data_IF_869858617691
#
_entry.id   IF_869858617691
#
_cell.length_a   1.000
_cell.length_b   1.000
_cell.length_c   1.000
_cell.angle_alpha   90.00
_cell.angle_beta   90.00
_cell.angle_gamma   90.00
#
_symmetry.space_group_name_H-M   'P 1'
#
loop_
_entity.id
_entity.type
_entity.pdbx_description
1 polymer ?
#
# COMPACT_ATOMS: atom_id res chain seq x y z
N UNK A 1 16.97 12.19 -26.57
CA UNK A 1 16.45 13.35 -26.63
C UNK A 1 16.97 14.10 -27.23
N UNK A 2 16.91 15.99 -27.59
CA UNK A 2 17.27 16.01 -29.12
C UNK A 2 18.59 16.59 -29.17
N UNK A 3 18.56 16.87 -27.90
CA UNK A 3 20.30 17.69 -27.74
C UNK A 3 21.31 16.53 -27.10
N UNK A 4 21.00 15.07 -27.37
CA UNK A 4 21.73 13.86 -26.69
C UNK A 4 22.55 14.11 -25.68
N UNK A 5 22.05 14.99 -24.57
CA UNK A 5 22.35 15.15 -22.97
C UNK A 5 21.77 14.94 -22.13
N UNK A 6 20.40 13.45 -22.12
CA UNK A 6 19.56 12.40 -21.42
C UNK A 6 19.49 11.96 -22.47
N UNK A 7 19.49 10.37 -21.80
CA UNK A 7 18.94 9.36 -22.06
C UNK A 7 18.19 8.57 -21.40
N UNK A 8 16.64 7.96 -21.67
CA UNK A 8 15.90 7.33 -20.83
C UNK A 8 16.10 5.76 -21.11
N UNK A 9 16.27 5.27 -20.15
CA UNK A 9 16.31 3.86 -20.59
C UNK A 9 15.56 3.09 -19.49
N UNK A 10 14.47 2.07 -20.63
CA UNK A 10 13.64 0.88 -19.62
C UNK A 10 14.15 0.11 -19.89
N UNK A 11 14.32 -0.59 -18.20
CA UNK A 11 14.62 -2.05 -18.23
C UNK A 11 13.13 -2.64 -17.29
N UNK A 12 12.68 -3.90 -17.58
CA UNK A 12 11.55 -4.27 -17.65
C UNK A 12 11.79 -5.53 -17.64
N UNK A 13 12.29 -6.60 -16.43
CA UNK A 13 12.95 -7.93 -16.43
C UNK A 13 11.47 -9.20 -16.42
N UNK A 14 10.85 -8.17 -15.75
CA UNK A 14 9.04 -9.21 -15.81
C UNK A 14 8.50 -9.04 -16.56
N UNK A 15 8.76 -8.43 -17.65
CA UNK A 15 7.93 -8.24 -19.01
C UNK A 15 6.39 -7.79 -18.64
N UNK A 16 6.09 -6.95 -17.73
CA UNK A 16 5.01 -6.92 -17.45
C UNK A 16 4.24 -5.09 -17.34
N UNK A 17 5.25 -4.49 -17.92
CA UNK A 17 5.61 -2.83 -17.97
C UNK A 17 4.84 -2.42 -19.02
N UNK A 18 4.31 -1.22 -19.08
CA UNK A 18 4.00 -0.73 -20.49
C UNK A 18 4.88 0.75 -20.59
N UNK A 19 5.31 0.94 -21.47
CA UNK A 19 5.66 2.46 -22.10
C UNK A 19 4.62 3.24 -22.81
N UNK A 20 3.98 3.98 -22.50
CA UNK A 20 2.80 4.63 -23.56
C UNK A 20 3.57 5.94 -23.87
N UNK A 21 3.19 6.98 -24.80
CA UNK A 21 3.13 8.36 -24.94
C UNK A 21 1.82 8.83 -25.23
N UNK A 22 1.23 10.31 -24.03
CA UNK A 22 0.06 10.46 -24.44
C UNK A 22 0.65 12.21 -24.44
N UNK A 23 0.11 13.33 -24.73
CA UNK A 23 -0.10 14.91 -24.50
C UNK A 23 -0.63 14.90 -22.47
N UNK A 24 0.31 15.58 -21.88
CA UNK A 24 0.30 15.91 -20.28
C UNK A 24 -1.19 16.78 -20.11
N UNK A 25 -1.67 17.26 -21.14
CA UNK A 25 -2.98 17.94 -21.17
C UNK A 25 -3.97 16.86 -21.06
N UNK A 26 -3.74 15.45 -21.52
CA UNK A 26 -4.80 14.38 -22.10
C UNK A 26 -4.14 13.23 -21.25
N UNK A 27 -3.64 13.26 -19.90
CA UNK A 27 -3.47 12.59 -18.61
C UNK A 27 -4.61 11.96 -18.69
N UNK A 28 -5.66 12.64 -17.51
CA UNK A 28 -6.97 12.04 -17.17
C UNK A 28 -7.90 11.29 -18.03
N UNK A 29 -7.21 11.18 -19.25
CA UNK A 29 -8.70 10.68 -20.12
C UNK A 29 -7.77 9.61 -20.23
N UNK A 30 -6.42 9.16 -20.28
CA UNK A 30 -5.80 8.36 -20.62
C UNK A 30 -6.08 6.84 -20.21
N UNK A 31 -6.52 5.72 -21.09
CA UNK A 31 -7.11 4.35 -20.77
C UNK A 31 -6.48 3.82 -19.23
N UNK A 32 -4.98 3.64 -19.06
CA UNK A 32 -4.71 3.26 -18.09
C UNK A 32 -4.54 4.15 -16.27
N UNK A 33 -4.81 5.08 -16.95
CA UNK A 33 -4.94 6.84 -15.44
C UNK A 33 -6.41 6.79 -15.18
N UNK A 34 -7.26 7.10 -16.22
CA UNK A 34 -8.31 7.32 -15.60
C UNK A 34 -9.39 6.71 -14.90
N UNK A 35 -9.10 5.53 -14.79
CA UNK A 35 -9.42 4.34 -13.68
C UNK A 35 -9.26 4.05 -12.20
N UNK A 36 -8.00 5.28 -12.03
CA UNK A 36 -6.98 4.78 -10.82
C UNK A 36 -8.13 5.87 -9.77
N UNK A 37 -7.77 5.23 -8.57
CA UNK A 37 -8.50 5.65 -7.49
C UNK A 37 -7.22 6.82 -7.01
N UNK A 38 -7.85 7.93 -5.95
CA UNK A 38 -7.24 8.78 -5.66
C UNK A 38 -5.41 8.18 -4.72
N UNK A 39 -4.95 9.16 -5.07
CA UNK A 39 -3.03 8.74 -4.59
C UNK A 39 -3.05 9.64 -3.18
N UNK A 40 -2.45 8.51 -2.01
CA UNK A 40 -1.90 8.82 -0.68
C UNK A 40 -1.40 10.61 -1.07
N UNK A 41 -1.24 11.29 0.23
CA UNK A 41 -0.76 12.40 0.29
C UNK A 41 -1.08 13.37 -0.84
N UNK A 42 -2.49 13.32 -1.94
CA UNK A 42 -2.87 14.51 -2.44
C UNK A 42 -4.62 14.72 -1.69
N UNK A 43 -4.71 16.08 -2.19
CA UNK A 43 -6.18 16.38 -1.54
C UNK A 43 -7.39 15.66 -2.51
N UNK A 44 -6.64 15.05 -2.88
CA UNK A 44 -8.02 13.99 -3.40
C UNK A 44 -8.21 12.91 -2.51
N UNK A 45 -7.30 12.17 -1.87
CA UNK A 45 -7.47 10.88 -0.94
C UNK A 45 -7.93 11.87 0.76
N UNK A 46 -9.17 11.94 -0.11
CA UNK A 46 -10.17 12.07 1.42
C UNK A 46 -10.44 10.67 2.50
N UNK A 47 -10.83 11.43 3.43
CA UNK A 47 -11.56 10.17 4.27
C UNK A 47 -13.14 9.95 3.74
N UNK A 48 -13.54 10.74 2.78
CA UNK A 48 -14.63 10.34 2.06
C UNK A 48 -14.45 9.98 1.45
N UNK A 49 -13.59 9.93 0.19
CA UNK A 49 -12.97 9.24 -0.93
C UNK A 49 -12.88 7.63 -0.60
N UNK A 50 -12.28 7.86 0.68
CA UNK A 50 -11.94 6.40 1.33
C UNK A 50 -12.80 5.11 1.63
N UNK A 51 -13.75 5.69 2.47
CA UNK A 51 -15.15 5.42 2.90
C UNK A 51 -16.31 5.21 1.45
N UNK A 52 -16.33 5.60 0.57
CA UNK A 52 -17.14 5.82 -0.63
C UNK A 52 -16.08 3.86 -1.14
N UNK A 53 -15.14 4.01 -1.46
CA UNK A 53 -13.95 2.82 -1.91
C UNK A 53 -14.17 2.00 -1.17
N UNK A 54 -14.64 1.76 0.44
CA UNK A 54 -14.68 0.47 1.00
C UNK A 54 -16.38 0.30 0.82
N UNK A 55 -17.02 1.18 0.96
CA UNK A 55 -18.65 0.85 1.20
C UNK A 55 -19.25 -0.21 0.39
N UNK A 56 -19.78 -1.18 0.75
CA UNK A 56 -20.65 -2.21 0.10
C UNK A 56 -19.95 -3.16 -0.26
N UNK A 57 -18.21 -3.22 0.05
CA UNK A 57 -17.46 -4.39 -0.56
C UNK A 57 -17.19 -5.50 0.08
N UNK A 58 -17.68 -7.02 0.02
CA UNK A 58 -17.77 -7.88 1.19
C UNK A 58 -16.12 -8.48 0.87
N UNK A 59 -15.36 -8.24 -0.31
CA UNK A 59 -13.97 -8.79 -0.49
C UNK A 59 -13.29 -8.07 0.70
N UNK A 60 -12.26 -9.01 1.53
CA UNK A 60 -11.34 -8.48 2.55
C UNK A 60 -10.51 -7.19 2.23
N UNK A 61 -10.71 -6.52 3.26
CA UNK A 61 -9.76 -5.26 3.40
C UNK A 61 -8.74 -5.36 2.33
N UNK A 62 -7.58 -6.45 2.81
CA UNK A 62 -6.53 -5.83 2.30
C UNK A 62 -6.78 -6.07 1.36
N UNK A 63 -7.87 -6.36 0.08
CA UNK A 63 -7.38 -7.19 -1.35
C UNK A 63 -8.31 -5.90 -2.04
N UNK A 64 -9.32 -5.29 -0.91
CA UNK A 64 -9.96 -3.69 -1.54
C UNK A 64 -9.14 -2.27 -1.49
N UNK A 65 -8.12 -2.78 -0.70
CA UNK A 65 -7.27 -1.22 -0.39
C UNK A 65 -5.82 -1.87 -1.47
N UNK A 66 -5.88 -3.14 -2.14
CA UNK A 66 -5.13 -3.63 -3.06
C UNK A 66 -5.51 -3.25 -4.04
N UNK A 67 -6.87 -2.85 -4.43
CA UNK A 67 -7.73 -2.19 -5.95
C UNK A 67 -7.30 -0.90 -6.23
N UNK A 68 -6.35 -0.72 -6.84
CA UNK A 68 -5.38 0.47 -7.68
C UNK A 68 -6.64 1.16 -7.74
N UNK A 69 -7.82 1.02 -8.17
CA UNK A 69 -9.49 2.15 -8.25
C UNK A 69 -9.55 2.88 -7.05
N UNK A 70 -9.35 2.14 -5.72
CA UNK A 70 -10.29 2.40 -5.00
C UNK A 70 -8.73 3.32 -4.17
N UNK A 71 -7.32 2.97 -3.64
CA UNK A 71 -6.44 3.87 -3.87
C UNK A 71 -5.08 3.22 -4.73
N UNK A 72 -5.08 4.00 -5.42
CA UNK A 72 -3.50 3.91 -6.70
C UNK A 72 -2.27 4.15 -5.64
N UNK A 73 -1.53 3.62 -6.36
CA UNK A 73 0.07 3.30 -5.61
C UNK A 73 0.13 2.30 -4.39
N UNK A 74 -1.03 2.07 -3.15
CA UNK A 74 -0.82 1.09 -2.49
C UNK A 74 -0.17 -0.41 -2.81
N UNK A 75 0.83 -0.72 -2.60
CA UNK A 75 1.37 -2.24 -2.41
C UNK A 75 1.13 -3.49 -1.31
N UNK A 76 1.55 -4.47 -1.58
CA UNK A 76 1.71 -5.23 -1.06
C UNK A 76 1.99 -5.18 0.74
N UNK A 77 3.69 -4.06 0.36
CA UNK A 77 3.94 -4.14 2.00
C UNK A 77 3.03 -2.85 2.48
N UNK A 78 2.64 -2.00 2.22
CA UNK A 78 2.35 -1.06 2.63
C UNK A 78 1.28 -1.30 3.24
N UNK A 79 0.24 -1.69 2.22
CA UNK A 79 -1.49 -2.29 2.68
C UNK A 79 -0.81 -3.32 4.33
N UNK A 80 -0.08 -4.34 3.86
CA UNK A 80 -0.11 -4.40 5.32
C UNK A 80 0.67 -3.92 6.56
N UNK A 81 1.34 -3.03 6.35
CA UNK A 81 1.90 -2.10 7.49
C UNK A 81 0.64 -1.34 7.99
N UNK A 82 0.15 -0.50 7.41
CA UNK A 82 -1.14 0.33 7.28
C UNK A 82 -2.13 -0.77 8.38
N UNK A 83 -2.84 -1.78 7.69
CA UNK A 83 -3.71 -2.68 8.71
C UNK A 83 -3.31 -2.95 9.62
N UNK A 84 -1.84 -3.25 9.91
CA UNK A 84 -1.32 -3.77 11.49
C UNK A 84 -1.14 -2.38 12.08
N UNK A 85 -0.52 -0.94 11.94
CA UNK A 85 -0.71 0.19 12.45
C UNK A 85 -2.70 0.39 12.74
N UNK A 86 -2.96 0.59 11.84
CA UNK A 86 -4.56 0.63 12.20
C UNK A 86 -5.44 -0.48 13.26
N UNK A 87 -4.84 -1.72 13.53
CA UNK A 87 -5.02 -2.47 14.53
C UNK A 87 -6.29 -3.42 13.81
N UNK A 88 -6.00 -3.29 12.37
CA UNK A 88 -7.27 -3.99 12.07
C UNK A 88 -6.73 -5.66 11.18
N UNK A 89 -7.31 -6.75 10.95
CA UNK A 89 -7.58 -7.88 10.45
C UNK A 89 -7.43 -7.46 9.52
N UNK A 90 -6.71 -8.32 8.08
CA UNK A 90 -6.82 -8.13 6.61
C UNK A 90 -7.84 -9.24 6.49
N UNK A 91 -8.28 -10.08 7.12
CA UNK A 91 -9.30 -10.98 6.43
C UNK A 91 -11.06 -10.52 6.99
N UNK A 92 -11.35 -9.03 7.61
CA UNK A 92 -12.46 -8.43 7.75
C UNK A 92 -12.70 -7.84 5.95
N UNK A 93 -13.81 -8.31 6.05
CA UNK A 93 -14.47 -7.48 4.80
C UNK A 93 -14.64 -5.71 4.94
N UNK A 94 -14.31 -5.34 3.71
CA UNK A 94 -14.09 -3.56 3.61
C UNK A 94 -15.34 -3.01 4.30
N UNK A 95 -16.81 -4.04 3.93
CA UNK A 95 -17.70 -3.64 4.11
C UNK A 95 -17.93 -3.73 6.16
N UNK A 96 -17.30 -4.22 6.50
CA UNK A 96 -17.30 -4.38 7.94
C UNK A 96 -16.69 -3.31 8.80
N UNK A 97 -15.40 -3.43 7.87
CA UNK A 97 -14.15 -2.15 8.55
C UNK A 97 -14.92 -0.47 8.40
N UNK A 98 -15.98 -0.69 6.78
CA UNK A 98 -16.37 0.59 6.87
C UNK A 98 -18.11 1.06 7.55
N UNK A 99 -18.40 -0.15 8.25
CA UNK A 99 -19.24 -0.11 8.91
C UNK A 99 -19.65 0.40 10.01
N UNK A 100 -21.04 0.61 10.70
CA UNK A 100 -20.94 1.29 11.83
C UNK A 100 -21.39 0.60 13.07
N UNK A 101 -20.26 -0.90 12.83
CA UNK A 101 -20.18 -1.35 14.18
C UNK A 101 -19.41 -0.96 15.40
N UNK A 102 -20.05 -1.15 16.36
CA UNK A 102 -19.43 -0.11 17.30
C UNK A 102 -17.44 -1.15 17.98
N UNK A 103 -17.71 -1.99 17.41
CA UNK A 103 -16.65 -2.88 17.62
C UNK A 103 -15.03 -2.16 16.46
N UNK A 104 -15.28 -1.26 15.55
CA UNK A 104 -14.52 -1.10 14.40
C UNK A 104 -14.82 0.83 14.39
N UNK A 105 -14.82 1.34 15.57
CA UNK A 105 -15.56 2.51 15.64
C UNK A 105 -14.13 3.20 14.94
N UNK A 106 -13.90 4.38 14.49
CA UNK A 106 -12.72 5.11 13.75
C UNK A 106 -11.24 4.42 12.98
N UNK A 107 -11.95 3.10 12.60
CA UNK A 107 -11.23 1.95 11.50
C UNK A 107 -10.58 2.70 10.17
N UNK A 108 -12.19 3.49 9.42
CA UNK A 108 -11.30 4.23 8.39
C UNK A 108 -10.55 5.24 8.25
N UNK A 109 -11.07 6.11 9.43
CA UNK A 109 -10.09 7.55 10.42
C UNK A 109 -8.58 6.71 10.52
N UNK A 110 -8.28 5.94 11.24
CA UNK A 110 -7.14 5.39 11.29
C UNK A 110 -6.49 4.53 9.89
N UNK A 111 -6.93 4.01 9.17
CA UNK A 111 -6.83 3.65 7.57
C UNK A 111 -6.09 5.14 6.67
N UNK A 112 -6.97 5.93 7.01
CA UNK A 112 -6.43 6.92 6.15
C UNK A 112 -5.15 7.57 6.60
N UNK A 113 -5.14 8.16 8.23
CA UNK A 113 -4.14 8.76 8.78
C UNK A 113 -2.62 7.57 8.12
N UNK A 114 -2.72 6.41 8.76
CA UNK A 114 -1.95 5.19 8.78
C UNK A 114 -1.36 5.30 7.06
N UNK A 115 -2.51 5.59 6.15
CA UNK A 115 -2.22 5.73 4.83
C UNK A 115 -0.53 6.69 4.57
N UNK A 116 -1.37 7.71 4.58
CA UNK A 116 -0.92 9.29 4.60
C UNK A 116 1.06 9.14 5.96
N UNK A 117 0.56 8.83 6.69
CA UNK A 117 1.85 8.83 7.42
C UNK A 117 2.47 7.76 6.93
N UNK A 118 2.68 6.09 6.65
CA UNK A 118 3.65 5.30 6.25
C UNK A 118 4.10 5.80 4.68
N UNK A 119 3.33 6.13 4.16
CA UNK A 119 3.65 6.03 2.09
C UNK A 119 5.01 7.51 2.78
N UNK A 120 4.58 8.92 3.70
CA UNK A 120 5.18 9.82 3.74
C UNK A 120 6.54 8.93 4.39
N UNK A 121 6.75 8.32 5.55
CA UNK A 121 7.82 8.29 5.74
C UNK A 121 8.66 6.98 5.17
N UNK A 122 8.18 6.68 4.17
CA UNK A 122 8.29 5.96 3.28
C UNK A 122 8.85 6.57 2.45
N UNK A 123 9.02 8.14 1.63
CA UNK A 123 9.01 8.59 0.85
C UNK A 123 10.62 9.20 1.38
N UNK A 124 10.62 9.81 2.80
CA UNK A 124 11.37 10.38 3.36
C UNK A 124 12.51 9.54 3.70
N UNK A 125 12.37 8.00 3.89
CA UNK A 125 13.46 7.02 3.62
C UNK A 125 13.84 6.34 2.48
N UNK A 126 13.44 7.13 1.59
CA UNK A 126 13.93 6.85 0.06
C UNK A 126 13.59 5.52 -0.33
N UNK A 127 12.40 5.19 0.02
CA UNK A 127 11.41 3.76 -0.57
C UNK A 127 11.56 2.85 0.59
N UNK A 128 11.04 1.30 -0.06
CA UNK A 128 11.47 0.43 0.17
C UNK A 128 12.16 -0.44 -0.72
N UNK A 129 12.76 -0.56 -0.33
CA UNK A 129 14.20 -1.99 -1.51
C UNK A 129 14.06 -3.32 -0.90
N UNK A 130 13.40 -4.14 -1.28
CA UNK A 130 13.27 -5.67 -1.25
C UNK A 130 14.86 -5.78 -1.82
N UNK A 131 14.99 -7.24 -1.65
CA UNK A 131 16.73 -7.45 -1.77
C UNK A 131 16.36 -8.04 -3.55
N UNK A 132 15.22 -8.23 -4.19
CA UNK A 132 15.15 -8.59 -5.64
C UNK A 132 15.13 -7.36 -6.35
N UNK A 133 15.37 -5.91 -5.64
CA UNK A 133 15.12 -4.82 -6.59
C UNK A 133 15.93 -3.92 -5.98
N UNK A 134 16.74 -3.88 -6.97
CA UNK A 134 17.87 -2.53 -6.56
C UNK A 134 17.60 -1.22 -7.49
N UNK A 135 17.02 -0.11 -6.64
CA UNK A 135 17.00 0.54 -7.25
C UNK A 135 17.74 1.38 -8.47
N UNK A 136 17.40 1.80 -10.07
CA UNK A 136 17.83 1.73 -11.08
C UNK A 136 18.29 3.36 -11.11
N UNK A 137 18.74 3.97 -10.06
CA UNK A 137 19.35 5.32 -10.20
C UNK A 137 21.28 5.05 -10.14
N UNK A 138 21.06 3.61 -10.14
CA UNK A 138 22.75 3.41 -9.92
C UNK A 138 23.21 3.84 -8.99
N UNK A 139 22.83 4.56 -8.28
CA UNK A 139 23.55 4.72 -6.61
C UNK A 139 23.46 3.83 -5.88
N UNK A 140 23.33 2.54 -6.34
CA UNK A 140 23.34 1.46 -5.25
C UNK A 140 23.10 1.49 -3.88
N UNK A 141 21.88 2.88 -3.29
CA UNK A 141 21.93 3.34 -1.94
C UNK A 141 20.41 2.56 -1.99
N UNK A 142 20.35 1.55 -0.65
CA UNK A 142 19.14 0.62 -0.44
C UNK A 142 18.44 1.54 0.26
N UNK A 143 17.22 1.72 0.05
CA UNK A 143 16.33 2.46 0.78
C UNK A 143 15.82 1.73 2.27
N UNK A 144 15.96 2.74 3.13
CA UNK A 144 15.76 2.12 4.63
C UNK A 144 14.99 1.44 5.50
N UNK A 145 13.58 1.92 4.52
CA UNK A 145 12.31 1.66 5.04
C UNK A 145 12.29 0.20 5.86
N UNK A 146 12.64 -0.96 5.41
CA UNK A 146 12.60 -2.26 5.54
C UNK A 146 13.06 -2.78 6.87
N UNK A 147 13.82 -1.97 7.68
CA UNK A 147 13.85 -1.85 9.15
C UNK A 147 13.02 -1.72 10.18
N UNK A 148 11.67 -0.72 9.50
CA UNK A 148 10.96 -0.40 10.01
C UNK A 148 9.61 -1.24 9.99
N UNK A 149 9.95 -2.30 9.18
CA UNK A 149 8.25 -2.88 8.62
C UNK A 149 8.30 -3.62 10.53
N UNK A 150 6.70 -3.55 10.41
CA UNK A 150 6.30 -4.37 11.94
C UNK A 150 6.05 -5.52 11.41
N UNK A 151 5.46 -5.65 10.38
CA UNK A 151 4.77 -7.05 10.40
C UNK A 151 5.56 -7.83 8.86
N UNK A 152 5.50 -6.89 7.69
CA UNK A 152 5.48 -7.39 5.96
C UNK A 152 7.25 -8.60 6.15
N UNK A 153 6.86 -9.41 5.79
CA UNK A 153 8.11 -10.61 5.72
C UNK A 153 8.89 -11.00 6.91
N UNK A 154 7.93 -11.12 8.30
CA UNK A 154 8.15 -11.10 9.76
C UNK A 154 7.54 -12.48 10.49
N UNK A 155 6.96 -13.44 9.32
CA UNK A 155 6.23 -14.56 9.93
C UNK A 155 7.04 -15.48 11.01
N UNK A 156 6.93 -15.68 12.11
CA UNK A 156 6.58 -16.13 13.07
C UNK A 156 8.07 -15.55 14.30
N UNK A 157 7.98 -14.34 14.23
CA UNK A 157 8.78 -13.02 14.68
C UNK A 157 7.87 -12.62 15.66
N UNK A 158 8.29 -12.12 16.89
CA UNK A 158 7.46 -11.46 18.09
C UNK A 158 7.28 -10.06 17.38
N UNK A 159 6.07 -9.72 17.68
CA UNK A 159 5.09 -8.64 16.99
C UNK A 159 5.91 -7.13 17.84
N UNK A 160 6.26 -6.39 17.02
CA UNK A 160 7.00 -5.05 17.35
C UNK A 160 6.29 -4.26 18.20
N UNK A 161 4.81 -4.27 18.30
CA UNK A 161 3.92 -3.19 18.97
C UNK A 161 4.11 -3.48 20.36
N UNK A 162 4.33 -2.85 21.40
CA UNK A 162 4.47 -2.69 22.41
C UNK A 162 3.36 -3.19 23.55
N UNK A 163 3.55 -4.14 24.48
CA UNK A 163 2.73 -4.90 25.08
C UNK A 163 1.78 -5.57 24.75
N UNK A 164 2.44 -6.10 23.10
CA UNK A 164 1.18 -6.98 22.56
C UNK A 164 1.72 -8.34 22.89
N UNK A 165 2.73 -9.10 22.63
CA UNK A 165 3.33 -10.16 22.56
C UNK A 165 2.87 -11.55 21.64
N UNK A 166 2.34 -10.91 20.64
CA UNK A 166 1.80 -11.95 19.74
C UNK A 166 3.07 -12.57 18.89
N UNK A 167 2.55 -13.20 17.98
CA UNK A 167 3.50 -14.05 17.19
C UNK A 167 2.79 -13.13 15.59
N UNK A 168 3.38 -12.96 14.73
CA UNK A 168 3.06 -12.56 12.89
C UNK A 168 2.56 -14.24 12.44
N UNK A 169 1.74 -14.03 12.11
CA UNK A 169 1.22 -14.54 10.74
C UNK A 169 0.86 -14.85 9.44
N UNK A 170 1.62 -15.35 8.70
CA UNK A 170 1.51 -15.39 7.09
C UNK A 170 -0.19 -16.28 6.57
N UNK A 171 -0.67 -15.36 5.76
CA UNK A 171 -1.57 -16.47 5.25
C UNK A 171 -1.43 -15.58 3.30
N UNK A 172 -2.39 -16.49 2.63
CA UNK A 172 -2.39 -16.01 1.42
C UNK A 172 -3.97 -15.64 0.88
N UNK A 173 -3.73 -14.33 0.00
CA UNK A 173 -4.97 -13.56 -0.34
C UNK A 173 -4.95 -13.37 -1.74
N UNK A 174 -5.75 -13.32 -2.44
CA UNK A 174 -5.96 -13.18 -4.08
C UNK A 174 -4.37 -13.34 -4.28
N UNK A 175 -3.47 -14.24 -3.93
CA UNK A 175 -2.01 -14.63 -4.77
C UNK A 175 -1.10 -14.03 -3.89
N UNK A 176 -1.34 -13.55 -2.90
CA UNK A 176 -0.37 -12.43 -2.50
C UNK A 176 -0.25 -12.86 -0.56
N UNK A 177 1.15 -13.09 -0.27
CA UNK A 177 1.40 -12.81 0.78
C UNK A 177 0.82 -11.98 1.88
N UNK A 178 0.16 -12.51 3.21
CA UNK A 178 -0.35 -12.08 3.73
C UNK A 178 0.57 -11.56 5.20
N UNK A 179 1.12 -10.58 5.73
CA UNK A 179 1.19 -10.61 7.55
C UNK A 179 0.89 -10.18 8.22
N UNK A 180 0.63 -10.23 9.25
CA UNK A 180 -0.68 -9.56 10.38
C UNK A 180 0.03 -10.60 11.76
N UNK A 181 -0.42 -9.56 12.54
CA UNK A 181 -0.75 -9.77 14.04
C UNK A 181 -2.01 -10.49 14.79
N UNK A 182 -2.40 -11.62 14.57
CA UNK A 182 -3.58 -12.00 15.38
C UNK A 182 -4.34 -11.21 16.25
N UNK A 183 -2.94 -11.15 17.62
CA UNK A 183 -3.26 -10.66 18.84
C UNK A 183 -3.81 -8.64 18.08
N UNK A 184 -3.03 -8.17 17.77
CA UNK A 184 -3.28 -6.95 17.89
C UNK A 184 -4.50 -6.44 16.84
N UNK A 185 -4.28 -6.99 15.62
CA UNK A 185 -5.27 -6.87 14.63
C UNK A 185 -6.43 -7.67 14.77
N UNK A 186 -7.37 -7.13 14.93
CA UNK A 186 -8.84 -7.70 14.81
C UNK A 186 -10.12 -7.00 14.27
#
# INVERSE_FOLDING_TARGET
FDDGALTATYSDHRRFGIMDLMQTSSEKEHKLLSGLGPEPLTDEFTLQSLKLGLHGRRSPIKTVLLDQRVVAGLGNIYVSEILHHSGISPTKTAAEVAGKSQRIVGAVERIHRYTNEIIFEAIEAGGSTISDFRGVDGSGDLGYFPQQFMVFNREGEVCKQEGCGGTIRRIVQSGRSTFYCPRCQR
#
